data_IF_905434202792
#
_entry.id   IF_905434202792
#
_cell.length_a   1.000
_cell.length_b   1.000
_cell.length_c   1.000
_cell.angle_alpha   90.00
_cell.angle_beta   90.00
_cell.angle_gamma   90.00
#
_symmetry.space_group_name_H-M   'P 1'
#
loop_
_entity.id
_entity.type
_entity.pdbx_description
1 polymer ?
#
# COMPACT_ATOMS: atom_id res chain seq x y z
N UNK A 1 8.61 -29.90 6.19
CA UNK A 1 7.75 -28.58 5.67
C UNK A 1 8.39 -27.69 5.16
N UNK A 2 8.49 -27.19 3.79
CA UNK A 2 9.61 -25.98 3.10
C UNK A 2 9.11 -25.09 4.30
N UNK A 3 10.19 -24.00 4.20
CA UNK A 3 10.65 -22.86 5.11
C UNK A 3 9.78 -22.05 3.97
N UNK A 4 8.54 -21.20 4.59
CA UNK A 4 8.21 -19.60 4.21
C UNK A 4 8.92 -19.08 3.58
N UNK A 5 7.92 -19.04 2.41
CA UNK A 5 9.11 -18.16 0.81
C UNK A 5 8.79 -16.44 1.34
N UNK A 6 8.33 -16.40 2.48
CA UNK A 6 8.07 -14.43 2.41
C UNK A 6 9.30 -14.17 3.64
N UNK A 7 10.72 -15.37 4.13
CA UNK A 7 11.07 -14.76 4.78
C UNK A 7 12.74 -14.29 4.28
N UNK A 8 12.10 -14.54 3.19
CA UNK A 8 13.24 -13.66 2.09
C UNK A 8 12.88 -12.07 2.06
N UNK A 9 13.40 -11.29 2.81
CA UNK A 9 13.18 -10.15 2.92
C UNK A 9 13.11 -9.32 2.04
N UNK A 10 12.11 -8.60 1.35
CA UNK A 10 12.00 -7.64 0.13
C UNK A 10 13.28 -6.78 0.48
N UNK A 11 13.89 -6.50 -0.55
CA UNK A 11 15.27 -5.35 -0.50
C UNK A 11 14.54 -4.33 -1.43
N UNK A 12 14.72 -3.14 -0.40
CA UNK A 12 14.69 -2.15 -1.17
C UNK A 12 15.09 -1.68 -1.90
N UNK A 13 14.33 -1.23 -3.27
CA UNK A 13 15.15 -0.85 -4.72
C UNK A 13 15.26 0.29 -4.81
N UNK A 14 16.51 0.17 -4.28
CA UNK A 14 17.27 1.24 -4.29
C UNK A 14 19.12 0.83 -4.06
N UNK A 15 19.54 1.67 -5.46
CA UNK A 15 20.58 1.81 -5.72
C UNK A 15 21.99 1.13 -5.20
N UNK A 16 22.73 0.31 -5.29
CA UNK A 16 23.44 -0.50 -4.05
C UNK A 16 24.39 0.55 -3.51
N UNK A 17 24.69 0.40 -2.32
CA UNK A 17 25.47 0.17 -1.35
C UNK A 17 25.34 -0.10 0.17
N UNK A 18 26.83 -0.62 0.65
CA UNK A 18 27.18 -1.54 1.63
C UNK A 18 26.36 -1.01 2.79
N UNK A 19 25.74 -1.79 3.54
CA UNK A 19 25.15 -1.41 4.60
C UNK A 19 26.24 -2.07 6.03
N UNK A 20 26.77 -0.68 6.36
CA UNK A 20 27.61 -0.78 7.85
C UNK A 20 26.27 -1.10 8.70
N UNK A 21 27.06 -2.50 9.71
CA UNK A 21 26.38 -3.18 10.76
C UNK A 21 26.56 -1.73 11.49
N UNK A 22 25.03 -1.27 12.66
CA UNK A 22 24.99 -0.80 13.71
C UNK A 22 24.42 -1.32 15.10
N UNK A 23 24.93 -1.21 16.17
CA UNK A 23 24.70 -2.38 17.16
C UNK A 23 23.09 -2.01 17.81
N UNK A 24 22.37 -2.79 18.44
CA UNK A 24 20.93 -2.45 18.76
C UNK A 24 21.24 -2.14 20.59
N UNK A 25 20.27 -0.69 20.59
CA UNK A 25 20.36 -0.32 22.33
C UNK A 25 18.84 -0.62 22.78
N UNK A 26 19.13 -1.60 23.48
CA UNK A 26 17.91 -1.91 24.72
C UNK A 26 16.88 -0.97 25.34
N UNK A 27 15.66 -0.15 25.31
CA UNK A 27 15.01 -0.39 26.06
C UNK A 27 13.18 -0.78 26.02
N UNK A 28 12.50 -0.74 27.08
CA UNK A 28 11.00 -0.21 27.56
C UNK A 28 10.17 -1.48 27.07
N UNK A 29 9.21 -1.62 27.85
CA UNK A 29 8.33 -3.03 27.63
C UNK A 29 7.10 -2.06 27.91
N UNK A 30 5.94 -2.04 26.96
CA UNK A 30 4.92 -2.00 27.06
C UNK A 30 3.94 -3.08 26.77
N UNK A 31 2.75 -3.28 27.12
CA UNK A 31 2.19 -4.32 26.96
C UNK A 31 0.80 -4.30 25.79
N UNK A 32 1.51 -4.77 24.64
CA UNK A 32 0.20 -4.96 23.35
C UNK A 32 1.52 -6.30 22.70
N UNK A 33 0.14 -7.26 22.48
CA UNK A 33 0.81 -8.33 21.75
C UNK A 33 2.35 -8.21 20.59
N UNK A 34 3.42 -8.02 21.64
CA UNK A 34 4.81 -7.80 21.36
C UNK A 34 4.96 -8.72 19.71
N UNK A 35 5.21 -8.73 18.84
CA UNK A 35 5.95 -9.83 17.83
C UNK A 35 7.10 -9.10 17.34
N UNK A 36 7.83 -10.12 18.31
CA UNK A 36 9.55 -10.01 17.75
C UNK A 36 9.65 -11.28 17.28
N UNK A 37 10.60 -11.00 15.68
CA UNK A 37 10.60 -11.53 14.81
C UNK A 37 11.72 -13.04 14.83
N UNK A 38 12.38 -12.58 15.88
CA UNK A 38 13.03 -14.08 16.40
C UNK A 38 12.00 -15.33 17.38
N UNK A 39 10.78 -15.02 17.94
CA UNK A 39 9.63 -15.33 18.21
C UNK A 39 8.84 -15.86 17.67
N UNK A 40 8.66 -16.10 16.27
CA UNK A 40 7.88 -16.69 15.23
C UNK A 40 7.99 -18.02 14.69
N UNK A 41 7.85 -18.90 15.74
CA UNK A 41 7.80 -20.36 15.79
C UNK A 41 6.68 -20.56 14.16
N UNK A 42 7.47 -21.32 12.89
CA UNK A 42 6.53 -21.15 11.53
C UNK A 42 5.15 -21.88 11.82
N UNK A 43 4.77 -22.55 12.73
CA UNK A 43 3.91 -23.14 13.87
C UNK A 43 3.02 -22.16 14.28
N UNK A 44 3.12 -20.84 14.25
CA UNK A 44 2.07 -20.07 15.05
C UNK A 44 0.79 -19.98 13.93
N UNK A 45 -0.62 -19.78 13.91
CA UNK A 45 -1.74 -18.92 13.48
C UNK A 45 -1.24 -18.33 12.95
N UNK A 46 -0.52 -17.35 13.59
CA UNK A 46 -0.43 -16.12 12.67
C UNK A 46 0.33 -16.22 11.84
N UNK A 47 1.68 -16.75 11.71
CA UNK A 47 2.53 -17.28 10.12
C UNK A 47 1.63 -17.97 9.23
N UNK A 48 0.85 -18.71 9.34
CA UNK A 48 -0.28 -19.70 8.52
C UNK A 48 -0.86 -18.02 7.76
N UNK A 49 -1.52 -17.51 8.77
CA UNK A 49 -2.29 -16.54 8.44
C UNK A 49 -1.78 -15.30 7.22
N UNK A 50 -0.72 -15.00 7.93
CA UNK A 50 0.20 -14.00 6.80
C UNK A 50 0.81 -14.86 5.45
N UNK A 51 1.33 -15.91 5.93
CA UNK A 51 1.92 -16.53 4.66
C UNK A 51 0.40 -16.74 3.60
N UNK A 52 -0.36 -16.97 3.89
CA UNK A 52 -2.18 -17.49 3.27
C UNK A 52 -2.40 -15.99 2.28
N UNK A 53 -2.21 -14.69 2.77
CA UNK A 53 -2.74 -13.79 2.84
C UNK A 53 -1.97 -12.60 2.05
N UNK A 54 -0.75 -12.98 2.21
CA UNK A 54 0.05 -12.03 1.59
C UNK A 54 0.58 -11.89 0.11
N UNK A 55 0.62 -11.15 -0.28
CA UNK A 55 0.93 -10.68 -1.98
C UNK A 55 2.12 -11.88 -2.17
N UNK A 56 2.27 -12.75 -2.44
CA UNK A 56 4.14 -13.77 -2.78
C UNK A 56 3.54 -13.62 -4.06
N UNK A 57 4.98 -13.37 -4.65
CA UNK A 57 4.97 -13.03 -6.68
C UNK A 57 4.64 -14.91 -6.83
N UNK A 58 5.17 -15.65 -6.35
CA UNK A 58 5.30 -17.16 -7.03
C UNK A 58 3.72 -18.14 -6.49
N UNK A 59 3.14 -17.79 -5.31
CA UNK A 59 1.94 -18.26 -5.39
C UNK A 59 0.76 -17.14 -6.39
N UNK A 60 0.99 -16.13 -6.39
CA UNK A 60 -0.22 -15.48 -7.80
C UNK A 60 0.21 -16.01 -8.96
N UNK A 61 1.52 -16.14 -9.59
CA UNK A 61 1.77 -16.91 -11.06
C UNK A 61 1.25 -18.12 -10.54
N UNK A 62 1.55 -19.37 -9.49
CA UNK A 62 0.79 -20.50 -9.02
C UNK A 62 -1.07 -20.07 -9.24
N UNK A 63 -1.51 -19.39 -9.18
CA UNK A 63 -3.08 -19.29 -9.35
C UNK A 63 -3.81 -18.95 -8.27
N UNK A 64 -2.95 -18.55 -6.99
CA UNK A 64 -3.43 -18.03 -5.86
C UNK A 64 -4.05 -16.25 -5.98
N UNK A 65 -4.83 -16.54 -7.04
CA UNK A 65 -5.50 -14.93 -7.15
C UNK A 65 -5.88 -14.28 -6.23
N UNK A 66 -6.67 -14.80 -4.97
CA UNK A 66 -7.26 -13.82 -3.75
C UNK A 66 -6.21 -13.23 -3.39
N UNK A 67 -5.05 -13.57 -3.21
CA UNK A 67 -3.54 -12.21 -3.06
C UNK A 67 -3.23 -10.96 -3.27
N UNK A 68 -3.88 -10.99 -4.43
CA UNK A 68 -4.10 -9.93 -5.44
C UNK A 68 -5.30 -8.73 -4.36
N UNK A 69 -5.76 -9.30 -3.90
CA UNK A 69 -6.70 -8.55 -2.71
C UNK A 69 -5.94 -8.27 -1.44
N UNK A 70 -5.78 -9.74 -0.93
CA UNK A 70 -5.27 -10.00 0.59
C UNK A 70 -4.34 -9.31 1.32
N UNK A 71 -3.22 -9.53 0.28
CA UNK A 71 -2.09 -8.58 0.47
C UNK A 71 -1.95 -7.16 1.02
N UNK A 72 -3.02 -6.68 0.60
CA UNK A 72 -3.49 -5.47 0.81
C UNK A 72 -3.73 -5.01 2.75
N UNK A 73 -4.57 -6.03 3.09
CA UNK A 73 -4.70 -5.76 4.59
C UNK A 73 -3.65 -6.65 5.35
N UNK A 74 -2.29 -7.42 4.66
CA UNK A 74 -1.58 -7.30 5.71
C UNK A 74 -0.54 -6.70 5.83
N UNK A 75 -0.16 -6.51 7.58
CA UNK A 75 0.78 -5.18 7.82
C UNK A 75 2.07 -5.81 8.76
N UNK A 76 3.48 -5.54 8.39
CA UNK A 76 4.27 -6.05 9.16
C UNK A 76 4.21 -5.53 10.65
N UNK A 77 3.77 -4.28 11.19
CA UNK A 77 4.07 -3.54 12.11
C UNK A 77 2.73 -2.94 12.28
N UNK A 78 2.29 -2.76 13.79
CA UNK A 78 1.08 -2.14 14.03
C UNK A 78 1.17 -0.57 13.77
N UNK A 79 2.20 0.00 13.70
CA UNK A 79 2.08 1.61 14.18
C UNK A 79 1.49 2.04 12.46
N UNK A 80 2.21 1.04 11.18
CA UNK A 80 2.11 1.45 10.01
C UNK A 80 0.71 1.08 9.69
N UNK A 81 0.19 -0.36 10.19
CA UNK A 81 -1.43 -0.57 10.51
C UNK A 81 -2.19 0.34 10.84
N UNK A 82 -2.01 1.14 12.04
CA UNK A 82 -3.21 1.97 12.74
C UNK A 82 -2.95 3.15 11.64
N UNK A 83 -1.94 3.55 11.14
CA UNK A 83 -1.57 4.62 10.02
C UNK A 83 -2.42 4.40 8.87
N UNK A 84 -2.32 3.19 8.82
CA UNK A 84 -3.00 3.04 7.57
C UNK A 84 -4.67 3.07 7.36
N UNK A 85 -5.17 2.51 8.95
CA UNK A 85 -6.60 2.37 9.37
C UNK A 85 -6.93 3.63 9.25
N UNK A 86 -6.31 4.69 9.93
CA UNK A 86 -7.05 6.00 10.20
C UNK A 86 -6.91 6.71 8.91
N UNK A 87 -6.07 6.70 7.78
CA UNK A 87 -6.26 7.12 6.67
C UNK A 87 -7.01 6.28 5.82
N UNK A 88 -6.95 5.29 5.85
CA UNK A 88 -8.24 4.70 5.27
C UNK A 88 -10.02 5.53 5.54
N UNK A 89 -10.04 5.29 7.07
CA UNK A 89 -11.38 6.30 7.69
C UNK A 89 -11.35 7.91 7.19
N UNK A 90 -10.84 8.24 6.96
CA UNK A 90 -10.40 9.75 6.52
C UNK A 90 -10.87 10.02 5.24
N UNK A 91 -10.24 9.00 4.08
CA UNK A 91 -10.76 8.67 2.90
C UNK A 91 -12.42 7.60 2.83
N UNK A 92 -12.93 7.40 3.37
CA UNK A 92 -14.32 7.61 3.38
C UNK A 92 -14.75 8.16 4.08
N UNK A 93 -14.70 8.58 4.95
CA UNK A 93 -15.05 10.30 5.44
C UNK A 93 -15.84 10.99 4.46
N UNK A 94 -14.63 11.11 3.63
CA UNK A 94 -13.93 12.38 2.94
C UNK A 94 -15.28 12.34 1.38
N UNK A 95 -15.10 10.89 0.94
CA UNK A 95 -15.73 9.97 0.10
C UNK A 95 -17.42 10.16 0.43
N UNK A 96 -17.76 10.05 1.50
CA UNK A 96 -19.24 10.36 2.33
C UNK A 96 -19.68 11.77 1.96
N UNK A 97 -18.99 12.47 2.25
CA UNK A 97 -18.99 13.92 2.20
C UNK A 97 -19.30 13.87 1.07
N UNK A 98 -18.60 13.71 -0.01
CA UNK A 98 -18.94 13.73 -1.45
C UNK A 98 -20.02 13.04 -1.99
N UNK A 99 -20.38 12.26 -1.25
CA UNK A 99 -21.42 11.54 -1.94
C UNK A 99 -21.03 10.15 -2.92
N UNK A 100 -19.73 9.99 -2.50
CA UNK A 100 -19.13 9.23 -3.48
C UNK A 100 -18.74 7.57 -2.77
N UNK A 101 -19.09 7.88 -1.98
CA UNK A 101 -18.86 6.04 -0.69
C UNK A 101 -19.08 5.10 -1.54
N UNK A 102 -20.29 4.58 -1.50
CA UNK A 102 -21.01 3.42 -2.32
C UNK A 102 -19.74 3.11 -4.02
N UNK A 103 -19.51 4.03 -4.88
CA UNK A 103 -18.26 3.72 -5.82
C UNK A 103 -17.18 4.08 -5.52
N UNK A 104 -16.47 4.70 -4.32
CA UNK A 104 -15.08 4.46 -3.85
C UNK A 104 -15.16 3.31 -3.26
N UNK A 105 -15.86 2.73 -2.57
CA UNK A 105 -15.69 0.90 -2.37
C UNK A 105 -15.79 0.46 -3.29
N UNK A 106 -16.59 0.36 -4.87
CA UNK A 106 -16.82 -0.48 -5.71
C UNK A 106 -15.05 -0.31 -6.61
N UNK A 107 -14.43 0.94 -6.96
CA UNK A 107 -13.56 1.27 -7.39
C UNK A 107 -12.45 0.90 -6.74
N UNK A 108 -12.17 0.29 -5.38
CA UNK A 108 -11.27 0.04 -4.16
C UNK A 108 -10.96 -1.83 -4.33
N UNK A 109 -12.06 -2.35 -5.00
CA UNK A 109 -11.82 -3.89 -5.54
C UNK A 109 -11.83 -3.87 -6.47
N UNK A 110 -11.16 -2.76 -7.32
CA UNK A 110 -10.72 -3.28 -8.80
C UNK A 110 -9.13 -2.43 -8.40
N UNK A 111 -9.16 -1.36 -7.78
CA UNK A 111 -7.98 -0.77 -7.65
C UNK A 111 -6.54 -1.43 -6.71
N UNK A 112 -7.12 -2.52 -5.57
CA UNK A 112 -6.14 -3.49 -5.26
C UNK A 112 -5.55 -4.00 -6.17
N UNK A 113 -6.57 -5.26 -6.85
CA UNK A 113 -6.09 -6.04 -8.04
C UNK A 113 -5.28 -5.76 -9.26
N UNK A 114 -5.20 -4.57 -9.85
CA UNK A 114 -4.66 -3.99 -10.68
C UNK A 114 -3.27 -2.91 -9.74
N UNK A 115 -3.36 -2.64 -8.93
CA UNK A 115 -2.00 -2.42 -8.03
C UNK A 115 -0.64 -3.21 -7.88
N UNK A 116 -2.05 -4.56 -7.59
CA UNK A 116 -0.92 -6.32 -6.73
C UNK A 116 -0.53 -6.07 -8.55
N UNK A 117 -1.04 -6.26 -9.31
CA UNK A 117 -0.86 -6.87 -11.01
C UNK A 117 0.65 -5.61 -10.88
N UNK A 118 0.29 -4.12 -10.59
CA UNK A 118 1.09 -3.22 -11.64
C UNK A 118 2.48 -3.57 -10.96
N UNK A 119 2.33 -3.77 -9.64
CA UNK A 119 3.59 -4.24 -8.78
C UNK A 119 4.20 -5.40 -9.25
N UNK A 120 3.60 -6.37 -9.62
CA UNK A 120 4.11 -7.76 -10.07
C UNK A 120 4.88 -7.56 -11.35
N UNK A 121 4.60 -6.14 -12.24
CA UNK A 121 5.08 -5.84 -13.68
C UNK A 121 5.98 -4.80 -13.49
N UNK A 122 5.93 -4.23 -12.80
CA UNK A 122 6.79 -3.21 -12.65
C UNK A 122 8.15 -3.35 -11.77
N UNK A 123 8.00 -4.57 -10.90
CA UNK A 123 9.15 -5.00 -9.86
C UNK A 123 9.45 -6.16 -10.12
N UNK A 124 9.60 -7.13 -11.13
CA UNK A 124 9.84 -8.03 -11.21
C UNK A 124 10.75 -9.32 -9.86
N UNK A 125 11.69 -8.21 -9.58
CA UNK A 125 12.63 -8.85 -7.96
C UNK A 125 11.80 -8.74 -7.44
N UNK A 126 10.28 -8.30 -7.06
CA UNK A 126 9.94 -7.98 -5.93
C UNK A 126 9.06 -9.67 -5.38
N UNK A 127 9.93 -10.15 -4.00
CA UNK A 127 8.87 -11.35 -3.66
C UNK A 127 7.66 -11.59 -3.52
N UNK A 128 7.29 -11.04 -2.57
CA UNK A 128 6.09 -10.41 -1.41
C UNK A 128 5.99 -8.43 -1.38
N UNK A 129 4.73 -8.37 -0.91
CA UNK A 129 4.28 -7.07 -0.67
C UNK A 129 3.35 -7.75 0.72
N UNK A 130 3.21 -6.38 1.16
CA UNK A 130 2.31 -6.41 2.52
C UNK A 130 1.81 -4.23 2.62
N UNK A 131 0.85 -4.21 2.68
CA UNK A 131 0.02 -3.48 3.21
C UNK A 131 -0.83 -2.37 1.99
N UNK A 132 -1.65 -1.53 3.37
CA UNK A 132 -2.61 -1.40 2.28
C UNK A 132 -2.52 0.20 1.98
N UNK A 133 -1.17 1.04 2.10
CA UNK A 133 -0.64 2.20 1.50
C UNK A 133 -0.98 2.15 0.10
N UNK A 134 -0.70 1.55 -0.69
CA UNK A 134 -0.38 1.45 -2.38
C UNK A 134 -2.34 1.96 -2.60
N UNK A 135 -3.45 1.04 -2.03
CA UNK A 135 -4.70 1.49 -2.13
C UNK A 135 -4.80 3.02 -1.59
N UNK A 136 -4.44 3.12 -0.57
CA UNK A 136 -4.97 3.93 -0.21
C UNK A 136 -4.29 5.54 -0.63
N UNK A 137 -3.00 5.46 -1.84
CA UNK A 137 -2.95 6.91 -2.57
C UNK A 137 -3.44 6.67 -3.92
N UNK A 138 -4.09 5.36 -4.59
CA UNK A 138 -5.37 4.98 -5.48
C UNK A 138 -6.62 5.80 -5.06
N UNK A 139 -6.83 5.64 -3.54
CA UNK A 139 -8.31 6.28 -3.73
C UNK A 139 -7.94 7.85 -2.96
N UNK A 140 -6.69 8.61 -2.80
CA UNK A 140 -6.72 9.85 -2.96
C UNK A 140 -6.79 10.08 -4.27
N UNK A 141 -5.75 9.45 -5.13
CA UNK A 141 -5.78 10.40 -6.24
C UNK A 141 -7.05 10.23 -7.11
N UNK A 142 -8.15 9.20 -7.04
CA UNK A 142 -9.32 8.87 -8.09
C UNK A 142 -10.37 10.31 -6.62
N UNK A 143 -10.21 10.28 -5.37
CA UNK A 143 -10.93 11.28 -4.88
C UNK A 143 -10.80 12.65 -5.12
N UNK A 144 -9.45 13.04 -5.16
CA UNK A 144 -9.02 14.93 -5.79
C UNK A 144 -9.26 14.79 -6.87
N UNK A 145 -9.21 14.18 -8.34
CA UNK A 145 -9.75 14.19 -9.78
C UNK A 145 -11.46 14.34 -9.45
N UNK A 146 -11.95 13.21 -8.66
CA UNK A 146 -13.51 13.34 -8.97
C UNK A 146 -13.91 15.13 -8.09
N UNK A 147 -13.60 15.25 -7.20
CA UNK A 147 -13.58 16.51 -6.73
C UNK A 147 -13.32 17.31 -7.23
N UNK A 148 -12.13 17.64 -8.30
CA UNK A 148 -12.41 19.10 -9.07
C UNK A 148 -11.93 20.29 -8.34
N UNK A 149 -11.62 21.55 -8.84
CA UNK A 149 -11.65 22.56 -8.13
C UNK A 149 -10.08 22.90 -7.59
N UNK A 150 -10.10 24.21 -7.12
CA UNK A 150 -8.81 24.79 -6.82
C UNK A 150 -7.88 23.34 -5.71
N UNK A 151 -9.01 23.68 -4.57
CA UNK A 151 -8.44 22.68 -3.45
C UNK A 151 -7.76 20.84 -3.57
N UNK A 152 -9.05 20.69 -5.00
CA UNK A 152 -8.38 19.08 -5.19
C UNK A 152 -7.40 19.13 -5.82
N UNK A 153 -6.58 20.26 -6.68
CA UNK A 153 -5.80 20.57 -7.75
C UNK A 153 -4.45 20.67 -6.65
N UNK A 154 -4.72 21.78 -5.60
CA UNK A 154 -3.50 21.77 -4.44
C UNK A 154 -3.01 20.08 -3.96
N UNK A 155 -4.11 19.69 -3.18
CA UNK A 155 -4.13 17.96 -3.26
C UNK A 155 -3.17 17.11 -4.06
N UNK A 156 -3.62 17.06 -5.27
CA UNK A 156 -2.85 16.02 -6.04
C UNK A 156 -1.55 16.80 -7.09
N UNK A 157 -1.47 17.87 -6.46
CA UNK A 157 -0.14 18.49 -7.08
C UNK A 157 0.57 17.90 -5.24
N UNK A 158 0.51 18.12 -4.22
CA UNK A 158 0.75 17.84 -3.07
C UNK A 158 0.95 16.25 -2.84
N UNK A 159 -0.09 15.41 -3.61
CA UNK A 159 0.33 14.31 -3.64
C UNK A 159 1.78 13.87 -4.90
N UNK A 160 1.11 14.60 -5.90
CA UNK A 160 2.54 13.93 -6.99
C UNK A 160 3.95 14.38 -6.29
N UNK A 161 4.07 16.00 -5.85
CA UNK A 161 5.53 16.03 -5.15
C UNK A 161 5.78 15.43 -4.17
N UNK A 162 4.86 15.02 -3.34
CA UNK A 162 5.35 13.76 -2.00
C UNK A 162 5.79 12.31 -2.95
N UNK A 163 5.02 11.59 -3.92
CA UNK A 163 5.53 10.70 -4.69
C UNK A 163 6.51 10.69 -5.06
N UNK A 164 6.92 12.15 -5.46
CA UNK A 164 8.27 12.51 -6.45
C UNK A 164 9.59 12.36 -5.13
N UNK A 165 9.43 12.71 -4.09
CA UNK A 165 10.13 13.13 -3.24
C UNK A 165 10.56 11.76 -3.04
N UNK A 166 9.53 10.44 -2.41
CA UNK A 166 9.89 9.33 -2.82
C UNK A 166 10.83 8.77 -3.09
N UNK A 167 10.46 8.87 -4.55
CA UNK A 167 11.99 8.93 -5.00
C UNK A 167 13.30 8.97 -5.25
N UNK A 168 13.54 10.11 -4.92
CA UNK A 168 14.87 10.36 -4.67
C UNK A 168 15.29 10.68 -3.04
N UNK A 169 14.43 10.70 -2.00
CA UNK A 169 14.77 10.72 -0.78
C UNK A 169 15.50 9.49 -0.37
N UNK A 170 16.28 9.91 0.39
CA UNK A 170 17.24 8.20 1.16
C UNK A 170 16.20 7.98 1.74
N UNK A 171 16.81 6.32 1.61
CA UNK A 171 15.51 5.52 2.66
C UNK A 171 15.84 5.39 4.22
N UNK A 172 14.92 6.62 4.77
CA UNK A 172 15.24 7.07 6.31
C UNK A 172 14.55 6.02 6.89
N UNK A 173 13.44 5.23 6.40
CA UNK A 173 13.47 4.17 7.09
C UNK A 173 13.83 3.55 8.00
N UNK A 174 13.96 3.68 9.27
CA UNK A 174 14.73 2.88 10.64
C UNK A 174 13.62 1.30 10.92
N UNK A 175 12.49 1.53 10.09
CA UNK A 175 12.29 0.11 10.00
C UNK A 175 12.76 -1.31 9.98
N UNK A 176 12.26 -2.56 10.43
CA UNK A 176 12.47 -3.14 10.27
C UNK A 176 12.50 -4.24 8.70
N UNK A 177 11.08 -3.60 7.92
CA UNK A 177 10.29 -3.63 6.76
C UNK A 177 10.36 -2.22 5.99
N UNK A 178 11.04 -2.16 4.85
CA UNK A 178 10.94 -1.03 4.80
C UNK A 178 9.95 -0.72 3.42
N UNK A 179 9.46 0.75 3.46
CA UNK A 179 8.25 0.75 2.84
C UNK A 179 8.22 0.24 0.79
N UNK A 180 7.47 -0.36 0.63
CA UNK A 180 7.68 -0.36 -1.02
C UNK A 180 6.87 0.75 -1.76
N UNK A 181 7.91 1.81 -2.00
CA UNK A 181 7.27 3.24 -2.42
C UNK A 181 6.84 3.32 -3.85
N UNK A 182 7.27 2.02 -5.05
CA UNK A 182 6.39 1.68 -6.20
C UNK A 182 5.25 1.22 -5.77
N UNK A 183 4.41 0.79 -5.05
CA UNK A 183 3.23 0.75 -4.73
C UNK A 183 2.30 1.92 -4.50
N UNK A 184 3.28 2.83 -4.13
CA UNK A 184 2.38 3.99 -3.94
C UNK A 184 2.08 5.01 -5.51
N UNK A 185 3.49 4.70 -6.04
CA UNK A 185 2.91 5.47 -7.28
C UNK A 185 2.48 4.58 -8.13
N UNK A 186 2.45 3.45 -8.02
CA UNK A 186 1.58 2.55 -8.81
C UNK A 186 -0.23 2.41 -8.41
N UNK A 187 -0.29 2.56 -7.37
CA UNK A 187 -1.78 2.66 -6.64
C UNK A 187 -2.52 4.14 -6.88
N UNK A 188 -1.42 5.15 -6.95
CA UNK A 188 -2.15 6.90 -7.82
C UNK A 188 -1.86 6.81 -8.90
N UNK A 189 -1.68 6.09 -9.73
CA UNK A 189 -2.10 6.06 -11.18
C UNK A 189 -3.04 4.74 -11.68
N UNK A 190 -2.94 3.89 -11.09
CA UNK A 190 -4.36 2.96 -11.16
C UNK A 190 -5.71 3.93 -10.46
N UNK A 191 -5.37 4.83 -9.61
CA UNK A 191 -6.53 5.35 -8.92
C UNK A 191 -7.08 6.44 -9.87
N UNK A 192 -5.94 7.32 -10.58
CA UNK A 192 -5.87 8.22 -11.04
C UNK A 192 -6.85 8.07 -12.60
N UNK A 193 -6.28 6.47 -13.36
CA UNK A 193 -7.12 6.28 -14.52
C UNK A 193 -8.43 6.03 -14.02
N UNK A 194 -8.72 5.26 -13.37
CA UNK A 194 -10.36 5.21 -12.95
C UNK A 194 -10.49 6.15 -12.41
N UNK A 195 -10.96 6.95 -12.23
CA UNK A 195 -11.57 8.38 -12.20
C UNK A 195 -12.11 8.88 -13.38
N UNK A 196 -11.20 8.99 -14.30
CA UNK A 196 -11.01 9.73 -15.88
C UNK A 196 -12.63 9.49 -16.02
N UNK A 197 -13.75 8.04 -16.32
CA UNK A 197 -15.07 7.93 -17.20
C UNK A 197 -15.98 8.68 -15.88
N UNK A 198 -15.55 9.00 -15.04
CA UNK A 198 -16.78 9.44 -14.02
C UNK A 198 -16.26 11.16 -13.56
N UNK A 199 -14.74 11.61 -14.00
CA UNK A 199 -14.90 13.03 -14.21
C UNK A 199 -14.88 13.94 -15.42
N UNK A 200 -15.13 12.74 -16.40
CA UNK A 200 -15.58 13.59 -17.57
C UNK A 200 -17.53 13.78 -17.53
N UNK A 201 -17.69 12.95 -16.96
CA UNK A 201 -19.38 13.02 -16.84
C UNK A 201 -19.54 14.04 -16.14
N UNK A 202 -19.10 14.35 -15.40
CA UNK A 202 -19.58 15.71 -14.25
C UNK A 202 -19.26 17.01 -14.81
N UNK A 203 -18.17 17.33 -16.21
CA UNK A 203 -18.33 18.41 -16.35
C UNK A 203 -18.88 18.89 -17.48
N UNK A 204 -20.05 18.07 -17.74
CA UNK A 204 -20.34 18.15 -18.61
C UNK A 204 -22.06 18.97 -18.44
N UNK A 205 -22.48 19.13 -17.35
CA UNK A 205 -23.35 20.14 -17.21
C UNK A 205 -23.06 21.33 -16.18
N UNK A 206 -23.30 22.29 -17.11
CA UNK A 206 -24.13 23.70 -16.29
C UNK A 206 -24.94 24.57 -17.35
N UNK A 207 -26.15 23.88 -17.59
CA UNK A 207 -26.96 24.73 -18.15
C UNK A 207 -28.61 24.90 -16.95
N UNK A 208 -28.80 25.85 -16.19
CA UNK A 208 -29.52 26.26 -16.03
C UNK A 208 -29.38 27.42 -15.52
#
# INVERSE_FOLDING_TARGET
MARPRWRRQPRAVGTGRAARRARPVARGAAAGLIVRPDAVSPSSVQARVFDALVLDRDAVLGGQLWRLWSGHWVHLDARHAAINLAALVVMALIAARMRQLRPLLGVSLLLMPLTAAGLLIAVPDLPWYAGLSGLLHGCAAWLLLRRGGGVATSGALLLAGKLVWEQVAPAADASAFPVIHAAHVIGALVGAALALPGALRGRRTPVR
#
